data_IF_364442674150
#
_entry.id   IF_364442674150
#
_cell.length_a   1.000
_cell.length_b   1.000
_cell.length_c   1.000
_cell.angle_alpha   90.00
_cell.angle_beta   90.00
_cell.angle_gamma   90.00
#
_symmetry.space_group_name_H-M   'P 1'
#
loop_
_entity.id
_entity.type
_entity.pdbx_description
1 polymer ?
2 non-polymer ?
3 non-polymer ?
4 water ?
#
# COMPACT_ATOMS: atom_id res chain seq x y z
N UNK A 5 17.87 -10.24 -2.38
CA UNK A 5 17.22 -8.90 -2.36
C UNK A 5 16.06 -8.89 -1.38
N UNK A 6 15.50 -7.69 -1.13
CA UNK A 6 14.46 -7.54 -0.10
C UNK A 6 13.04 -7.99 -0.53
N UNK A 7 12.86 -8.41 -1.79
CA UNK A 7 11.56 -8.82 -2.31
C UNK A 7 11.68 -10.22 -2.92
N UNK A 8 10.72 -11.10 -2.62
CA UNK A 8 10.60 -12.42 -3.24
C UNK A 8 9.30 -12.48 -4.01
N UNK A 9 9.39 -12.88 -5.27
CA UNK A 9 8.24 -13.05 -6.12
C UNK A 9 8.02 -14.54 -6.43
N UNK A 10 6.78 -14.99 -6.25
CA UNK A 10 6.39 -16.34 -6.64
C UNK A 10 5.09 -16.31 -7.45
N UNK A 11 5.00 -17.22 -8.41
CA UNK A 11 3.91 -17.29 -9.39
C UNK A 11 3.25 -18.63 -9.09
N UNK A 12 2.00 -18.57 -8.66
CA UNK A 12 1.32 -19.73 -8.09
C UNK A 12 0.00 -19.89 -8.79
N UNK A 13 0.03 -20.64 -9.90
CA UNK A 13 -1.16 -20.89 -10.71
C UNK A 13 -1.79 -19.55 -11.16
N UNK A 14 -2.94 -19.22 -10.61
CA UNK A 14 -3.71 -18.02 -10.95
C UNK A 14 -3.20 -16.71 -10.33
N UNK A 15 -2.23 -16.75 -9.42
CA UNK A 15 -1.82 -15.51 -8.72
C UNK A 15 -0.29 -15.30 -8.68
N UNK A 16 0.11 -14.05 -8.46
CA UNK A 16 1.49 -13.70 -8.15
C UNK A 16 1.53 -13.32 -6.68
N UNK A 17 2.62 -13.66 -6.00
CA UNK A 17 2.79 -13.29 -4.59
C UNK A 17 4.11 -12.58 -4.44
N UNK A 18 4.06 -11.36 -3.90
CA UNK A 18 5.24 -10.53 -3.69
C UNK A 18 5.42 -10.35 -2.18
N UNK A 19 6.54 -10.82 -1.64
CA UNK A 19 6.78 -10.76 -0.19
C UNK A 19 7.98 -9.84 0.11
N UNK A 20 7.74 -8.78 0.88
CA UNK A 20 8.80 -7.90 1.35
C UNK A 20 9.47 -8.40 2.62
N UNK A 21 10.80 -8.52 2.57
CA UNK A 21 11.55 -8.81 3.80
C UNK A 21 13.00 -8.37 3.67
N UNK A 22 13.30 -7.20 4.23
CA UNK A 22 14.66 -6.68 4.23
C UNK A 22 15.42 -7.04 5.51
N UNK A 23 14.86 -7.96 6.29
CA UNK A 23 15.44 -8.37 7.57
C UNK A 23 15.21 -7.38 8.70
N UNK A 24 14.54 -6.26 8.39
CA UNK A 24 14.24 -5.22 9.38
C UNK A 24 12.73 -4.84 9.32
N UNK A 25 12.41 -3.59 8.98
CA UNK A 25 11.02 -3.13 9.01
C UNK A 25 10.50 -2.73 7.60
N UNK A 26 11.12 -3.30 6.57
CA UNK A 26 10.69 -3.13 5.17
C UNK A 26 10.51 -1.66 4.77
N UNK A 27 11.45 -0.82 5.15
CA UNK A 27 11.38 0.59 4.72
C UNK A 27 11.35 0.68 3.21
N UNK A 28 10.55 1.62 2.72
CA UNK A 28 10.35 1.81 1.31
C UNK A 28 11.32 2.86 0.77
N UNK A 29 12.61 2.59 0.97
CA UNK A 29 13.69 3.36 0.36
C UNK A 29 13.87 2.96 -1.09
N UNK A 30 14.88 3.55 -1.76
CA UNK A 30 15.11 3.25 -3.16
C UNK A 30 15.37 1.79 -3.47
N UNK A 31 16.08 1.08 -2.58
CA UNK A 31 16.36 -0.35 -2.83
C UNK A 31 15.06 -1.20 -2.83
N UNK A 32 14.24 -1.00 -1.81
CA UNK A 32 12.98 -1.72 -1.70
C UNK A 32 12.05 -1.34 -2.86
N UNK A 33 11.97 -0.06 -3.18
CA UNK A 33 11.11 0.39 -4.28
C UNK A 33 11.50 -0.25 -5.59
N UNK A 34 12.79 -0.32 -5.88
CA UNK A 34 13.24 -0.93 -7.13
C UNK A 34 12.88 -2.41 -7.12
N UNK A 35 13.08 -3.07 -6.00
CA UNK A 35 12.81 -4.50 -5.86
C UNK A 35 11.31 -4.79 -6.03
N UNK A 36 10.47 -3.94 -5.45
CA UNK A 36 9.02 -4.06 -5.64
C UNK A 36 8.62 -3.86 -7.09
N UNK A 37 9.14 -2.79 -7.72
CA UNK A 37 8.82 -2.55 -9.10
C UNK A 37 9.22 -3.70 -10.03
N UNK A 38 10.39 -4.29 -9.77
CA UNK A 38 10.87 -5.41 -10.58
C UNK A 38 10.01 -6.65 -10.37
N UNK A 39 9.51 -6.83 -9.15
CA UNK A 39 8.63 -7.96 -8.84
C UNK A 39 7.28 -7.78 -9.55
N UNK A 40 6.75 -6.57 -9.54
CA UNK A 40 5.49 -6.32 -10.26
C UNK A 40 5.68 -6.47 -11.78
N UNK A 41 6.83 -6.02 -12.29
CA UNK A 41 7.21 -6.30 -13.69
C UNK A 41 7.11 -7.81 -13.98
N UNK A 42 7.58 -8.63 -13.04
CA UNK A 42 7.54 -10.09 -13.20
C UNK A 42 6.09 -10.60 -13.21
N UNK A 43 5.25 -10.07 -12.34
CA UNK A 43 3.83 -10.42 -12.35
C UNK A 43 3.18 -10.03 -13.68
N UNK A 44 3.55 -8.86 -14.20
CA UNK A 44 3.03 -8.37 -15.47
C UNK A 44 3.42 -9.35 -16.59
N UNK A 45 4.70 -9.75 -16.58
CA UNK A 45 5.21 -10.72 -17.54
C UNK A 45 4.46 -12.04 -17.52
N UNK A 46 4.12 -12.52 -16.31
CA UNK A 46 3.34 -13.74 -16.11
C UNK A 46 1.84 -13.57 -16.34
N UNK A 47 1.38 -12.33 -16.51
CA UNK A 47 -0.03 -12.02 -16.72
C UNK A 47 -0.87 -12.69 -15.62
N UNK A 48 -0.44 -12.51 -14.38
CA UNK A 48 -1.16 -13.13 -13.26
C UNK A 48 -2.63 -12.68 -13.18
N UNK A 49 -3.48 -13.56 -12.67
CA UNK A 49 -4.90 -13.27 -12.50
C UNK A 49 -5.20 -12.30 -11.35
N UNK A 50 -4.32 -12.29 -10.35
CA UNK A 50 -4.40 -11.41 -9.17
C UNK A 50 -3.02 -11.38 -8.50
N UNK A 51 -2.76 -10.34 -7.70
CA UNK A 51 -1.44 -10.13 -7.14
C UNK A 51 -1.59 -9.88 -5.63
N UNK A 52 -0.77 -10.57 -4.85
CA UNK A 52 -0.69 -10.39 -3.40
C UNK A 52 0.60 -9.63 -3.07
N UNK A 53 0.49 -8.60 -2.23
CA UNK A 53 1.66 -7.91 -1.68
C UNK A 53 1.67 -8.15 -0.18
N UNK A 54 2.77 -8.73 0.35
CA UNK A 54 2.89 -9.10 1.75
C UNK A 54 4.12 -8.45 2.39
N UNK A 55 4.10 -8.33 3.71
CA UNK A 55 5.26 -7.90 4.46
C UNK A 55 6.02 -9.10 4.98
N UNK A 56 6.71 -8.91 6.10
CA UNK A 56 7.43 -9.99 6.75
C UNK A 56 6.71 -10.38 8.04
N UNK A 57 7.36 -11.15 8.90
CA UNK A 57 6.67 -11.62 10.10
C UNK A 57 6.48 -10.59 11.19
N UNK A 58 7.19 -9.47 11.12
CA UNK A 58 7.10 -8.47 12.16
C UNK A 58 6.37 -7.21 11.75
N UNK A 59 6.35 -6.91 10.45
CA UNK A 59 5.72 -5.66 9.96
C UNK A 59 5.17 -5.86 8.56
N UNK A 60 4.20 -5.02 8.17
CA UNK A 60 3.96 -4.83 6.76
C UNK A 60 5.09 -3.92 6.21
N UNK A 61 5.10 -2.67 6.64
CA UNK A 61 6.19 -1.74 6.38
C UNK A 61 6.16 -0.58 7.36
N UNK A 62 7.33 -0.16 7.83
CA UNK A 62 7.40 0.98 8.75
C UNK A 62 7.36 2.32 8.05
N UNK A 63 7.41 2.33 6.73
CA UNK A 63 7.32 3.57 5.97
C UNK A 63 8.54 3.85 5.12
N UNK A 64 8.73 5.11 4.78
CA UNK A 64 9.91 5.53 4.04
C UNK A 64 11.17 5.33 4.88
N UNK A 65 12.31 5.35 4.20
CA UNK A 65 13.61 5.42 4.87
C UNK A 65 13.82 6.87 5.31
N UNK A 66 13.66 7.13 6.61
CA UNK A 66 13.63 8.48 7.14
C UNK A 66 15.01 9.15 7.16
N UNK A 67 16.07 8.35 7.21
CA UNK A 67 17.45 8.86 7.04
C UNK A 67 17.55 9.63 5.72
N UNK A 68 16.98 9.08 4.66
CA UNK A 68 16.96 9.74 3.35
C UNK A 68 16.10 11.00 3.39
N UNK A 69 14.91 10.89 4.02
CA UNK A 69 13.94 12.00 4.09
C UNK A 69 14.39 13.15 4.99
N UNK A 70 15.25 12.86 5.98
CA UNK A 70 15.67 13.84 6.98
C UNK A 70 16.87 14.65 6.46
N UNK A 74 18.17 17.29 -1.11
CA UNK A 74 16.75 17.35 -1.45
C UNK A 74 16.36 16.29 -2.47
N UNK A 75 17.22 16.10 -3.49
CA UNK A 75 16.89 15.25 -4.65
C UNK A 75 16.63 13.77 -4.30
N UNK A 76 17.49 13.13 -3.49
CA UNK A 76 17.21 11.73 -3.08
C UNK A 76 15.93 11.56 -2.29
N UNK A 77 15.59 12.54 -1.47
CA UNK A 77 14.34 12.55 -0.74
C UNK A 77 13.15 12.70 -1.70
N UNK A 78 13.26 13.63 -2.65
CA UNK A 78 12.24 13.82 -3.68
C UNK A 78 12.04 12.56 -4.51
N UNK A 79 13.13 11.91 -4.90
CA UNK A 79 13.04 10.69 -5.72
C UNK A 79 12.37 9.54 -4.95
N UNK A 80 12.66 9.45 -3.66
CA UNK A 80 12.11 8.40 -2.82
C UNK A 80 10.61 8.65 -2.65
N UNK A 81 10.26 9.91 -2.38
CA UNK A 81 8.84 10.29 -2.27
C UNK A 81 8.06 10.03 -3.53
N UNK A 82 8.58 10.51 -4.66
CA UNK A 82 7.95 10.27 -5.93
C UNK A 82 7.74 8.76 -6.21
N UNK A 83 8.78 7.99 -5.97
CA UNK A 83 8.74 6.55 -6.25
C UNK A 83 7.75 5.82 -5.37
N UNK A 84 7.61 6.27 -4.13
CA UNK A 84 6.65 5.67 -3.18
C UNK A 84 5.24 5.87 -3.67
N UNK A 85 4.92 7.10 -4.05
CA UNK A 85 3.58 7.43 -4.51
C UNK A 85 3.32 6.92 -5.90
N UNK A 86 4.37 6.81 -6.73
CA UNK A 86 4.19 6.13 -8.01
C UNK A 86 3.80 4.63 -7.81
N UNK A 87 4.40 3.97 -6.83
CA UNK A 87 4.00 2.61 -6.49
C UNK A 87 2.52 2.53 -6.06
N UNK A 88 2.07 3.45 -5.22
CA UNK A 88 0.61 3.52 -4.91
C UNK A 88 -0.24 3.64 -6.15
N UNK A 89 0.16 4.54 -7.05
CA UNK A 89 -0.55 4.76 -8.30
C UNK A 89 -0.57 3.47 -9.14
N UNK A 90 0.57 2.80 -9.22
CA UNK A 90 0.71 1.57 -9.99
C UNK A 90 -0.21 0.47 -9.48
N UNK A 91 -0.31 0.34 -8.15
CA UNK A 91 -1.17 -0.69 -7.55
C UNK A 91 -2.66 -0.30 -7.59
N UNK A 92 -2.97 0.97 -7.38
CA UNK A 92 -4.35 1.45 -7.49
C UNK A 92 -4.96 1.36 -8.90
N UNK A 93 -4.08 1.40 -9.90
CA UNK A 93 -4.47 1.29 -11.31
C UNK A 93 -4.09 -0.06 -11.91
N UNK A 94 -3.76 -1.03 -11.07
CA UNK A 94 -3.35 -2.33 -11.56
C UNK A 94 -4.57 -2.96 -12.25
N UNK A 95 -4.38 -3.59 -13.41
CA UNK A 95 -5.57 -4.11 -14.13
C UNK A 95 -6.12 -5.42 -13.58
N UNK A 96 -5.46 -6.01 -12.59
CA UNK A 96 -5.94 -7.23 -11.94
C UNK A 96 -6.21 -6.89 -10.49
N UNK A 97 -7.00 -7.75 -9.82
CA UNK A 97 -7.18 -7.51 -8.38
C UNK A 97 -5.86 -7.62 -7.58
N UNK A 98 -5.68 -6.70 -6.62
CA UNK A 98 -4.49 -6.66 -5.76
C UNK A 98 -4.95 -6.87 -4.33
N UNK A 99 -4.36 -7.84 -3.66
CA UNK A 99 -4.70 -8.14 -2.27
C UNK A 99 -3.48 -7.87 -1.41
N UNK A 100 -3.66 -7.10 -0.34
CA UNK A 100 -2.58 -6.82 0.59
C UNK A 100 -2.66 -7.76 1.81
N UNK A 101 -1.57 -8.52 2.03
CA UNK A 101 -1.42 -9.29 3.24
C UNK A 101 -0.64 -8.42 4.21
N UNK A 102 -1.40 -7.75 5.07
CA UNK A 102 -0.84 -6.85 6.06
C UNK A 102 -0.36 -7.69 7.26
N UNK A 103 0.89 -8.13 7.17
CA UNK A 103 1.43 -9.16 8.08
C UNK A 103 2.00 -8.61 9.37
N UNK A 104 1.88 -7.30 9.57
CA UNK A 104 2.25 -6.64 10.80
C UNK A 104 1.89 -5.18 10.67
N UNK A 105 2.49 -4.32 11.47
CA UNK A 105 2.07 -2.90 11.41
C UNK A 105 2.37 -2.18 10.11
N UNK A 106 1.55 -1.17 9.79
CA UNK A 106 1.69 -0.41 8.55
C UNK A 106 1.70 1.04 8.92
N UNK A 107 2.85 1.68 8.78
CA UNK A 107 3.06 3.05 9.28
C UNK A 107 3.46 3.98 8.12
N UNK A 108 2.78 5.13 8.07
CA UNK A 108 3.13 6.22 7.16
C UNK A 108 3.10 5.71 5.71
N UNK A 109 4.20 5.72 4.95
CA UNK A 109 4.15 5.14 3.59
C UNK A 109 3.70 3.65 3.58
N UNK A 110 3.94 2.91 4.66
CA UNK A 110 3.45 1.55 4.75
C UNK A 110 1.91 1.52 4.77
N UNK A 111 1.33 2.47 5.47
CA UNK A 111 -0.14 2.62 5.48
C UNK A 111 -0.67 3.06 4.11
N UNK A 112 0.03 3.95 3.44
CA UNK A 112 -0.42 4.39 2.11
C UNK A 112 -0.33 3.24 1.11
N UNK A 113 0.74 2.43 1.20
CA UNK A 113 0.87 1.22 0.40
C UNK A 113 -0.28 0.23 0.69
N UNK A 114 -0.58 0.02 1.97
CA UNK A 114 -1.68 -0.84 2.40
C UNK A 114 -2.99 -0.39 1.73
N UNK A 115 -3.22 0.92 1.70
CA UNK A 115 -4.42 1.52 1.08
C UNK A 115 -4.41 1.52 -0.46
N UNK A 116 -3.37 0.96 -1.07
CA UNK A 116 -3.22 0.97 -2.52
C UNK A 116 -3.68 -0.32 -3.20
N UNK A 117 -4.18 -1.29 -2.43
CA UNK A 117 -4.73 -2.54 -3.00
C UNK A 117 -6.24 -2.61 -2.95
N UNK A 118 -6.80 -3.61 -3.63
CA UNK A 118 -8.26 -3.75 -3.70
C UNK A 118 -8.90 -4.36 -2.45
N UNK A 119 -8.16 -5.27 -1.81
CA UNK A 119 -8.65 -5.99 -0.64
C UNK A 119 -7.47 -6.08 0.32
N UNK A 120 -7.73 -5.70 1.57
CA UNK A 120 -6.69 -5.57 2.59
C UNK A 120 -7.00 -6.42 3.81
N UNK A 121 -6.12 -7.39 4.09
CA UNK A 121 -6.28 -8.37 5.17
C UNK A 121 -5.22 -8.08 6.25
N UNK A 122 -5.67 -7.99 7.50
CA UNK A 122 -4.80 -7.79 8.66
C UNK A 122 -5.29 -8.57 9.86
N UNK A 123 -4.40 -8.72 10.83
CA UNK A 123 -4.77 -9.31 12.11
C UNK A 123 -5.19 -8.25 13.11
N UNK A 124 -5.92 -8.69 14.12
CA UNK A 124 -6.49 -7.74 15.09
C UNK A 124 -5.51 -6.74 15.70
N UNK A 125 -4.30 -7.19 16.03
CA UNK A 125 -3.37 -6.40 16.82
C UNK A 125 -2.55 -5.43 16.00
N UNK A 126 -2.61 -5.50 14.66
CA UNK A 126 -1.67 -4.76 13.85
C UNK A 126 -2.05 -3.31 13.74
N UNK A 127 -1.16 -2.43 14.19
CA UNK A 127 -1.41 -0.99 14.11
C UNK A 127 -1.27 -0.46 12.69
N UNK A 128 -2.16 0.47 12.34
CA UNK A 128 -2.13 1.15 11.05
C UNK A 128 -2.21 2.64 11.39
N UNK A 129 -1.22 3.41 10.95
CA UNK A 129 -1.09 4.79 11.39
C UNK A 129 -0.30 5.62 10.41
N UNK A 130 -0.84 6.76 10.05
CA UNK A 130 -0.06 7.81 9.37
C UNK A 130 0.49 8.70 10.49
N UNK A 131 1.72 8.42 10.92
CA UNK A 131 2.28 9.06 12.08
C UNK A 131 3.00 10.36 11.79
N UNK A 132 2.90 10.85 10.56
CA UNK A 132 3.65 12.02 10.13
C UNK A 132 3.53 13.21 11.08
N UNK A 133 2.31 13.58 11.46
CA UNK A 133 2.12 14.80 12.25
C UNK A 133 2.76 14.64 13.63
N UNK A 134 2.79 13.42 14.15
CA UNK A 134 3.38 13.14 15.46
C UNK A 134 4.90 13.33 15.45
N UNK A 135 5.52 13.15 14.30
CA UNK A 135 6.97 13.33 14.15
C UNK A 135 7.39 14.56 13.32
N UNK A 136 6.45 15.46 13.09
CA UNK A 136 6.73 16.78 12.49
C UNK A 136 6.81 16.83 10.98
N UNK A 137 6.17 15.90 10.32
CA UNK A 137 6.12 15.88 8.87
C UNK A 137 4.69 16.16 8.42
N UNK A 138 4.55 17.04 7.44
CA UNK A 138 3.22 17.31 6.80
C UNK A 138 2.93 16.15 5.85
N UNK A 139 1.71 15.64 5.81
CA UNK A 139 1.41 14.54 4.89
C UNK A 139 1.37 15.04 3.45
N UNK A 140 2.12 14.41 2.53
CA UNK A 140 2.10 14.84 1.13
C UNK A 140 0.72 14.77 0.49
N UNK A 141 0.48 15.62 -0.51
CA UNK A 141 -0.80 15.66 -1.17
C UNK A 141 -1.18 14.30 -1.76
N UNK A 142 -0.24 13.60 -2.39
CA UNK A 142 -0.57 12.29 -2.97
C UNK A 142 -1.03 11.28 -1.92
N UNK A 143 -0.40 11.33 -0.76
CA UNK A 143 -0.78 10.46 0.37
C UNK A 143 -2.15 10.84 0.91
N UNK A 144 -2.45 12.13 0.98
CA UNK A 144 -3.78 12.52 1.43
C UNK A 144 -4.86 11.94 0.52
N UNK A 145 -4.59 11.93 -0.78
CA UNK A 145 -5.58 11.43 -1.74
C UNK A 145 -5.79 9.91 -1.57
N UNK A 146 -4.70 9.20 -1.31
CA UNK A 146 -4.76 7.77 -1.04
C UNK A 146 -5.62 7.49 0.22
N UNK A 147 -5.39 8.26 1.28
CA UNK A 147 -6.21 8.12 2.49
C UNK A 147 -7.67 8.47 2.21
N UNK A 148 -7.91 9.57 1.50
CA UNK A 148 -9.28 10.06 1.28
C UNK A 148 -10.08 9.04 0.47
N UNK A 149 -9.40 8.30 -0.40
CA UNK A 149 -10.07 7.31 -1.21
C UNK A 149 -10.69 6.17 -0.38
N UNK A 150 -10.09 5.86 0.77
CA UNK A 150 -10.47 4.66 1.57
C UNK A 150 -11.08 4.95 2.93
N UNK A 151 -10.68 6.03 3.58
CA UNK A 151 -11.13 6.25 4.96
C UNK A 151 -12.50 6.89 4.99
N UNK A 152 -13.27 6.63 6.04
CA UNK A 152 -14.50 7.39 6.23
C UNK A 152 -14.17 8.87 6.37
N UNK A 153 -15.13 9.76 6.08
CA UNK A 153 -14.82 11.19 6.29
C UNK A 153 -14.22 11.52 7.66
N UNK A 154 -14.80 10.99 8.74
CA UNK A 154 -14.27 11.33 10.07
C UNK A 154 -12.95 10.65 10.37
N UNK A 155 -12.75 9.42 9.87
CA UNK A 155 -11.48 8.71 10.10
C UNK A 155 -10.34 9.38 9.29
N UNK A 156 -10.66 9.88 8.09
CA UNK A 156 -9.72 10.67 7.30
C UNK A 156 -9.21 11.86 8.09
N UNK A 157 -10.12 12.58 8.75
CA UNK A 157 -9.68 13.77 9.48
C UNK A 157 -8.70 13.38 10.63
N UNK A 158 -9.06 12.36 11.37
CA UNK A 158 -8.26 11.95 12.51
C UNK A 158 -6.95 11.27 12.14
N UNK A 159 -7.01 10.40 11.14
CA UNK A 159 -5.81 9.69 10.68
C UNK A 159 -4.75 10.69 10.25
N UNK A 160 -5.16 11.66 9.47
CA UNK A 160 -4.25 12.65 8.89
C UNK A 160 -3.83 13.68 9.94
N UNK A 161 -4.79 14.45 10.43
CA UNK A 161 -4.48 15.61 11.28
C UNK A 161 -4.04 15.27 12.69
N UNK A 162 -4.45 14.12 13.21
CA UNK A 162 -4.10 13.73 14.59
C UNK A 162 -3.19 12.50 14.69
N UNK A 163 -2.71 11.99 13.57
CA UNK A 163 -1.85 10.78 13.57
C UNK A 163 -2.47 9.63 14.38
N UNK A 164 -3.78 9.48 14.25
CA UNK A 164 -4.49 8.48 15.02
C UNK A 164 -4.07 7.07 14.61
N UNK A 165 -3.94 6.20 15.60
CA UNK A 165 -3.59 4.81 15.35
C UNK A 165 -4.86 3.98 15.37
N UNK A 166 -4.99 3.11 14.38
CA UNK A 166 -6.11 2.19 14.24
C UNK A 166 -5.60 0.75 14.24
N UNK A 167 -6.47 -0.16 14.65
CA UNK A 167 -6.16 -1.59 14.58
C UNK A 167 -7.46 -2.38 14.66
N UNK A 168 -7.44 -3.60 14.11
CA UNK A 168 -8.58 -4.46 14.30
C UNK A 168 -9.90 -3.82 13.91
N UNK A 169 -10.88 -3.86 14.82
CA UNK A 169 -12.24 -3.40 14.50
C UNK A 169 -12.24 -1.90 14.12
N UNK A 170 -11.37 -1.11 14.76
CA UNK A 170 -11.30 0.34 14.43
C UNK A 170 -10.68 0.58 13.06
N UNK A 171 -9.70 -0.25 12.68
CA UNK A 171 -9.11 -0.16 11.37
C UNK A 171 -10.12 -0.55 10.29
N UNK A 172 -10.91 -1.57 10.57
CA UNK A 172 -11.93 -2.03 9.64
C UNK A 172 -13.05 -0.98 9.46
N UNK A 173 -13.53 -0.45 10.58
CA UNK A 173 -14.59 0.57 10.54
C UNK A 173 -14.10 1.84 9.88
N UNK A 174 -12.83 2.17 10.11
CA UNK A 174 -12.25 3.39 9.55
C UNK A 174 -12.07 3.33 8.03
N UNK A 175 -11.89 2.13 7.50
CA UNK A 175 -11.54 1.95 6.11
C UNK A 175 -10.06 1.81 5.83
N UNK A 176 -9.26 1.45 6.83
CA UNK A 176 -7.83 1.14 6.62
C UNK A 176 -7.59 -0.29 6.15
N UNK A 177 -8.48 -1.20 6.54
CA UNK A 177 -8.43 -2.57 6.08
C UNK A 177 -9.85 -3.04 5.71
N UNK A 178 -9.94 -4.18 5.02
CA UNK A 178 -11.24 -4.72 4.60
C UNK A 178 -11.62 -6.06 5.29
N UNK A 179 -10.63 -6.73 5.90
CA UNK A 179 -10.86 -8.03 6.49
C UNK A 179 -9.91 -8.26 7.60
N UNK A 180 -10.42 -8.81 8.70
CA UNK A 180 -9.61 -9.22 9.82
C UNK A 180 -9.49 -10.73 9.82
N UNK A 181 -8.25 -11.20 9.90
CA UNK A 181 -7.96 -12.64 9.98
C UNK A 181 -7.08 -12.92 11.17
N UNK A 182 -7.03 -14.18 11.59
CA UNK A 182 -6.03 -14.55 12.62
C UNK A 182 -4.62 -14.38 12.02
N UNK A 183 -3.63 -14.01 12.86
CA UNK A 183 -2.30 -13.64 12.38
C UNK A 183 -1.63 -14.76 11.54
N UNK A 184 -1.79 -16.01 11.97
CA UNK A 184 -1.21 -17.14 11.27
C UNK A 184 -1.83 -17.42 9.89
N UNK A 185 -2.96 -16.78 9.56
CA UNK A 185 -3.58 -16.97 8.27
C UNK A 185 -3.76 -15.69 7.46
N UNK A 186 -3.12 -14.59 7.85
CA UNK A 186 -3.23 -13.36 7.05
C UNK A 186 -2.74 -13.61 5.60
N UNK A 187 -1.56 -14.22 5.46
CA UNK A 187 -0.97 -14.47 4.14
C UNK A 187 -1.78 -15.55 3.37
N UNK A 188 -2.08 -16.68 4.02
CA UNK A 188 -2.87 -17.70 3.36
C UNK A 188 -4.26 -17.19 2.97
N UNK A 189 -4.88 -16.37 3.83
CA UNK A 189 -6.19 -15.82 3.50
C UNK A 189 -6.08 -14.80 2.33
N UNK A 190 -5.02 -13.98 2.33
CA UNK A 190 -4.81 -13.04 1.22
C UNK A 190 -4.65 -13.78 -0.11
N UNK A 191 -3.92 -14.89 -0.09
CA UNK A 191 -3.73 -15.72 -1.28
C UNK A 191 -5.05 -16.38 -1.72
N UNK A 192 -5.85 -16.88 -0.76
CA UNK A 192 -7.16 -17.42 -1.05
C UNK A 192 -8.05 -16.37 -1.70
N UNK A 193 -8.07 -15.17 -1.11
CA UNK A 193 -8.92 -14.11 -1.64
C UNK A 193 -8.52 -13.73 -3.06
N UNK A 194 -7.23 -13.64 -3.29
CA UNK A 194 -6.68 -13.31 -4.60
C UNK A 194 -7.10 -14.34 -5.62
N UNK A 195 -7.06 -15.62 -5.25
CA UNK A 195 -7.57 -16.68 -6.17
C UNK A 195 -9.05 -16.51 -6.49
N UNK A 196 -9.85 -16.18 -5.47
CA UNK A 196 -11.26 -15.89 -5.67
C UNK A 196 -11.45 -14.72 -6.64
N UNK A 197 -10.70 -13.64 -6.43
CA UNK A 197 -10.85 -12.41 -7.24
C UNK A 197 -10.36 -12.60 -8.67
N UNK A 198 -9.39 -13.51 -8.85
CA UNK A 198 -8.94 -13.84 -10.23
C UNK A 198 -10.06 -14.46 -11.06
N UNK A 199 -11.09 -14.96 -10.39
CA UNK A 199 -12.32 -15.45 -11.02
C UNK A 199 -13.34 -14.43 -11.49
N UNK A 200 -13.20 -13.18 -11.04
CA UNK A 200 -14.01 -12.10 -11.55
C UNK A 200 -13.58 -11.84 -12.98
N UNK A 201 -14.46 -11.22 -13.75
CA UNK A 201 -14.11 -10.84 -15.12
C UNK A 201 -13.08 -9.73 -15.08
N UNK A 202 -11.91 -9.98 -15.66
CA UNK A 202 -10.79 -9.05 -15.51
C UNK A 202 -11.12 -7.69 -16.13
N UNK A 203 -11.63 -7.74 -17.37
CA UNK A 203 -11.96 -6.54 -18.13
C UNK A 203 -12.97 -5.64 -17.37
N UNK A 204 -14.06 -6.25 -16.86
CA UNK A 204 -15.04 -5.51 -16.09
C UNK A 204 -14.48 -5.00 -14.76
N UNK A 205 -13.65 -5.81 -14.11
CA UNK A 205 -12.97 -5.38 -12.89
C UNK A 205 -12.13 -4.11 -13.09
N UNK A 206 -11.29 -4.12 -14.13
CA UNK A 206 -10.43 -3.01 -14.41
C UNK A 206 -11.23 -1.79 -14.83
N UNK A 207 -12.18 -1.95 -15.75
CA UNK A 207 -13.00 -0.82 -16.20
C UNK A 207 -13.72 -0.17 -15.00
N UNK A 208 -14.20 -1.01 -14.10
CA UNK A 208 -14.98 -0.54 -12.96
C UNK A 208 -14.13 0.09 -11.87
N UNK A 209 -12.99 -0.54 -11.53
CA UNK A 209 -12.09 0.04 -10.54
C UNK A 209 -11.58 1.44 -10.98
N UNK A 210 -11.35 1.63 -12.28
CA UNK A 210 -10.87 2.90 -12.78
C UNK A 210 -11.96 3.97 -12.67
N UNK A 211 -13.20 3.57 -12.93
CA UNK A 211 -14.33 4.50 -12.73
C UNK A 211 -14.47 4.88 -11.26
N UNK A 212 -14.18 3.92 -10.36
CA UNK A 212 -14.26 4.11 -8.93
C UNK A 212 -13.13 4.95 -8.38
N UNK A 213 -12.12 5.21 -9.21
CA UNK A 213 -10.87 5.84 -8.78
C UNK A 213 -10.40 7.02 -9.65
N UNK A 214 -11.22 7.44 -10.60
CA UNK A 214 -10.81 8.40 -11.66
C UNK A 214 -10.21 9.70 -11.12
N UNK A 215 -10.98 10.33 -10.26
CA UNK A 215 -10.59 11.62 -9.64
C UNK A 215 -9.38 11.45 -8.73
N UNK A 216 -9.38 10.38 -7.94
CA UNK A 216 -8.28 10.10 -7.03
C UNK A 216 -7.00 9.87 -7.78
N UNK A 217 -7.07 9.09 -8.84
CA UNK A 217 -5.84 8.81 -9.63
C UNK A 217 -5.29 10.10 -10.26
N UNK A 218 -6.17 10.94 -10.76
CA UNK A 218 -5.74 12.25 -11.32
C UNK A 218 -5.05 13.10 -10.26
N UNK A 219 -5.63 13.12 -9.06
CA UNK A 219 -5.11 13.93 -7.96
C UNK A 219 -3.79 13.36 -7.40
N UNK A 220 -3.67 12.04 -7.34
CA UNK A 220 -2.38 11.40 -7.00
C UNK A 220 -1.26 11.75 -8.01
N UNK A 221 -1.58 11.66 -9.30
CA UNK A 221 -0.70 12.13 -10.37
C UNK A 221 -0.31 13.59 -10.13
N UNK A 222 -1.29 14.48 -9.86
CA UNK A 222 -0.94 15.87 -9.58
C UNK A 222 -0.04 16.01 -8.33
N UNK A 223 -0.31 15.18 -7.32
CA UNK A 223 0.48 15.17 -6.11
C UNK A 223 1.90 14.68 -6.31
N UNK A 224 2.06 13.72 -7.22
CA UNK A 224 3.39 13.21 -7.59
C UNK A 224 4.14 14.31 -8.32
N UNK A 225 3.46 14.95 -9.27
CA UNK A 225 4.08 16.03 -10.06
C UNK A 225 4.51 17.22 -9.20
N UNK A 226 3.77 17.49 -8.13
CA UNK A 226 4.05 18.63 -7.25
C UNK A 226 5.02 18.41 -6.11
N UNK A 227 5.65 17.24 -6.04
CA UNK A 227 6.54 16.91 -4.92
C UNK A 227 7.72 17.90 -4.86
N UNK A 228 8.35 18.17 -6.00
CA UNK A 228 9.50 19.10 -6.05
C UNK A 228 9.10 20.46 -5.46
N UNK A 229 7.89 20.93 -5.74
CA UNK A 229 7.41 22.20 -5.17
C UNK A 229 7.19 22.17 -3.65
N UNK A 230 7.32 21.00 -3.01
CA UNK A 230 7.27 20.88 -1.54
C UNK A 230 8.60 20.47 -0.87
N UNK A 231 9.33 19.50 -1.43
CA UNK A 231 10.62 19.07 -0.84
C UNK A 231 11.86 19.49 -1.65
N UNK A 232 11.70 20.39 -2.62
CA UNK A 232 12.81 20.84 -3.49
C UNK A 232 13.87 21.65 -2.78
X LIG B 1 5.06 10.88 4.29
X LIG C 1 3.26 17.08 -1.44
#
# INVERSE_FOLDING_TARGET
GSMSGPVTYTHDDAIGVIRMDDGKVNVLGPTMQQALNEAIDAADRDNVGALVIAGNHRVFSGGFDLKVLTSGEAKPAIDMLRGGFELSYRLLSYPKPVVIACTGHAIAMGAFLLCSGDHRVAAHAYNVQANEVAIGMTIPYAAMEVLKLRLTPSAYQQAAGLAKTFFGETALAAGFIDEISLPEVVLSRAEEAAREFAGLNQQAHNATKLRARAEALKAIRAGIDGIEAEFGL
K K
CL CL
#
